data_IF_962144289346
#
_entry.id   IF_962144289346
#
_cell.length_a   1.000
_cell.length_b   1.000
_cell.length_c   1.000
_cell.angle_alpha   90.00
_cell.angle_beta   90.00
_cell.angle_gamma   90.00
#
_symmetry.space_group_name_H-M   'P 1'
#
loop_
_entity.id
_entity.type
_entity.pdbx_description
1 polymer ?
#
# COMPACT_ATOMS: atom_id res chain seq x y z
N UNK A 1 -13.90 11.32 28.22
CA UNK A 1 -13.20 11.28 27.06
C UNK A 1 -13.13 10.65 26.21
N UNK A 2 -13.76 10.21 25.10
CA UNK A 2 -13.17 8.83 24.30
C UNK A 2 -11.87 9.40 23.17
N UNK A 3 -10.51 8.63 23.80
CA UNK A 3 -9.51 8.74 22.87
C UNK A 3 -9.60 8.47 21.51
N UNK A 4 -9.16 9.53 20.48
CA UNK A 4 -9.46 9.53 19.20
C UNK A 4 -8.51 9.14 18.88
N UNK A 5 -7.71 7.76 18.81
CA UNK A 5 -6.62 7.25 17.96
C UNK A 5 -7.28 7.59 16.41
N UNK A 6 -6.87 8.91 15.81
CA UNK A 6 -6.89 8.77 14.50
C UNK A 6 -5.89 7.62 14.12
N UNK A 7 -6.52 7.07 13.13
CA UNK A 7 -5.56 6.20 12.66
C UNK A 7 -6.12 6.30 11.10
N UNK A 8 -4.53 7.55 10.79
CA UNK A 8 -4.10 8.13 9.24
C UNK A 8 -4.52 7.99 8.21
N UNK A 9 -4.13 6.08 8.36
CA UNK A 9 -4.34 5.07 6.64
C UNK A 9 -6.07 5.00 6.50
N UNK A 10 -6.81 5.02 7.40
CA UNK A 10 -8.82 5.33 8.21
C UNK A 10 -9.09 6.10 7.35
N UNK A 11 -8.13 7.79 7.72
CA UNK A 11 -8.57 8.94 7.35
C UNK A 11 -8.12 9.04 5.95
N UNK A 12 -6.86 8.74 5.13
CA UNK A 12 -6.58 8.60 4.19
C UNK A 12 -7.44 7.23 3.43
N UNK A 13 -7.92 6.48 3.48
CA UNK A 13 -8.79 5.12 3.18
C UNK A 13 -10.46 5.81 2.86
N UNK A 14 -10.99 6.52 3.77
CA UNK A 14 -12.49 7.54 4.00
C UNK A 14 -12.11 8.93 3.41
N UNK A 15 -11.41 9.03 2.59
CA UNK A 15 -11.66 10.35 2.04
C UNK A 15 -12.20 11.56 3.30
N UNK A 16 -11.23 11.39 4.52
CA UNK A 16 -11.31 12.31 5.50
C UNK A 16 -9.81 13.10 5.70
N UNK A 17 -9.40 13.19 4.30
CA UNK A 17 -7.81 14.21 4.40
C UNK A 17 -8.11 14.61 2.89
N UNK A 18 -7.31 15.94 2.28
CA UNK A 18 -7.48 16.08 1.11
C UNK A 18 -7.87 15.26 0.34
N UNK A 19 -8.68 15.31 -1.08
CA UNK A 19 -9.14 14.55 -1.90
C UNK A 19 -7.44 14.29 -2.78
N UNK A 20 -6.44 14.92 -2.79
CA UNK A 20 -5.12 15.47 -3.38
C UNK A 20 -4.29 14.08 -2.64
N UNK A 21 -4.65 13.68 -1.07
CA UNK A 21 -3.12 13.41 -0.53
C UNK A 21 -4.01 11.86 -0.53
N UNK A 22 -5.40 11.88 -0.72
CA UNK A 22 -5.88 10.57 -0.39
C UNK A 22 -5.38 9.71 -1.84
N UNK A 23 -5.71 10.23 -3.27
CA UNK A 23 -5.33 9.66 -4.64
C UNK A 23 -4.00 9.65 -4.53
N UNK A 24 -2.77 10.05 -3.80
CA UNK A 24 -1.58 9.87 -4.23
C UNK A 24 -1.16 8.98 -2.85
N UNK A 25 -1.82 8.37 -1.74
CA UNK A 25 -1.54 7.50 -1.19
C UNK A 25 -2.14 6.27 -1.37
N UNK A 26 -3.49 6.11 -1.96
CA UNK A 26 -3.98 4.73 -2.66
C UNK A 26 -3.34 4.53 -4.15
N UNK A 27 -2.60 5.13 -5.09
CA UNK A 27 -1.69 5.09 -5.74
C UNK A 27 -0.56 4.60 -5.30
N UNK A 28 0.27 5.14 -4.78
CA UNK A 28 1.37 4.77 -4.14
C UNK A 28 1.31 3.43 -3.25
N UNK A 29 0.32 3.18 -2.38
CA UNK A 29 -0.17 2.06 -1.61
C UNK A 29 -0.17 0.66 -2.64
N UNK A 30 -1.11 1.00 -3.99
CA UNK A 30 -1.47 -0.30 -5.17
C UNK A 30 0.07 -0.26 -5.51
N UNK A 31 0.43 0.60 -6.13
CA UNK A 31 1.77 0.43 -6.69
C UNK A 31 2.92 -0.40 -5.75
N UNK A 32 3.12 -0.18 -4.77
CA UNK A 32 3.69 -1.13 -3.78
C UNK A 32 3.59 -2.34 -3.94
N UNK A 33 2.22 -2.50 -3.46
CA UNK A 33 1.45 -3.89 -3.51
C UNK A 33 2.09 -4.47 -4.38
N UNK A 34 1.87 -4.17 -6.13
CA UNK A 34 1.67 -4.91 -7.00
C UNK A 34 3.58 -5.16 -7.13
N UNK A 35 4.27 -4.07 -7.16
CA UNK A 35 5.53 -4.76 -6.62
C UNK A 35 5.77 -5.63 -5.92
N UNK A 36 5.44 -6.05 -4.71
CA UNK A 36 5.56 -6.82 -3.53
C UNK A 36 5.24 -8.20 -4.20
N UNK A 37 3.98 -8.36 -4.69
CA UNK A 37 3.29 -9.58 -4.95
C UNK A 37 3.73 -10.04 -6.49
N UNK A 38 4.15 -9.06 -7.36
CA UNK A 38 4.74 -8.97 -8.49
C UNK A 38 3.15 -9.10 -9.48
N UNK A 39 3.37 -10.13 -10.41
CA UNK A 39 2.61 -10.06 -11.73
C UNK A 39 1.49 -10.48 -11.45
N UNK A 40 0.23 -10.03 -10.92
CA UNK A 40 -1.36 -10.99 -10.96
C UNK A 40 -1.93 -11.53 -12.37
N UNK A 41 -1.99 -12.66 -12.10
CA UNK A 41 -2.41 -13.70 -13.15
C UNK A 41 -4.06 -12.80 -12.98
N UNK A 42 -4.45 -13.21 -14.57
CA UNK A 42 -6.08 -12.85 -14.85
C UNK A 42 -6.75 -13.31 -13.38
N UNK A 43 -6.73 -14.43 -13.26
CA UNK A 43 -7.53 -15.35 -12.53
C UNK A 43 -7.44 -14.67 -10.99
N UNK A 44 -6.57 -13.75 -10.88
CA UNK A 44 -6.54 -13.61 -9.45
C UNK A 44 -6.85 -12.56 -9.17
N UNK A 45 -7.38 -11.51 -10.77
CA UNK A 45 -7.75 -10.32 -10.35
C UNK A 45 -8.82 -9.75 -9.92
N UNK A 46 -9.68 -10.84 -9.81
CA UNK A 46 -10.85 -10.85 -8.80
C UNK A 46 -10.52 -10.54 -7.53
N UNK A 47 -9.72 -11.23 -7.14
CA UNK A 47 -9.11 -11.91 -5.41
C UNK A 47 -8.66 -9.95 -4.56
N UNK A 48 -7.66 -10.20 -5.66
CA UNK A 48 -6.85 -8.69 -5.70
C UNK A 48 -7.87 -7.65 -5.75
N UNK A 49 -8.57 -7.29 -6.61
CA UNK A 49 -9.68 -6.19 -6.86
C UNK A 49 -10.78 -6.63 -5.14
N UNK A 50 -11.21 -6.98 -4.82
CA UNK A 50 -11.94 -7.00 -3.31
C UNK A 50 -11.05 -6.89 -2.28
N UNK A 51 -9.79 -7.41 -2.14
CA UNK A 51 -8.79 -6.81 -1.59
C UNK A 51 -8.47 -5.01 -1.13
N UNK A 52 -8.14 -4.93 -2.69
CA UNK A 52 -8.03 -3.24 -2.94
C UNK A 52 -9.09 -2.32 -2.54
N UNK A 53 -10.12 -3.01 -2.48
CA UNK A 53 -11.40 -2.29 -2.64
C UNK A 53 -12.03 -2.60 -0.70
N UNK A 54 -11.54 -3.38 -0.10
CA UNK A 54 -11.94 -3.57 1.18
C UNK A 54 -10.61 -2.84 1.74
N UNK A 55 -9.50 -2.78 1.71
CA UNK A 55 -8.18 -2.10 2.34
C UNK A 55 -8.05 -1.05 1.89
N UNK A 56 -8.38 -0.40 0.72
CA UNK A 56 -7.88 1.22 0.51
C UNK A 56 -9.11 1.52 -0.43
N UNK A 57 -10.51 1.20 -0.15
CA UNK A 57 -11.75 1.78 -1.20
C UNK A 57 -11.21 2.22 -2.52
N UNK A 58 -9.87 1.47 -2.98
CA UNK A 58 -9.69 1.35 -4.57
C UNK A 58 -11.21 0.56 -5.26
N UNK A 59 -11.48 1.71 -6.65
CA UNK A 59 -12.16 0.93 -7.17
C UNK A 59 -11.65 -0.12 -8.45
N UNK A 60 -12.34 -0.73 -9.33
CA UNK A 60 -11.86 -1.41 -10.07
C UNK A 60 -11.02 -0.27 -11.42
N UNK A 61 -11.43 0.05 -11.60
CA UNK A 61 -10.95 1.77 -12.56
C UNK A 61 -9.84 2.13 -12.42
N UNK A 62 -9.55 2.92 -11.27
CA UNK A 62 -8.41 3.56 -10.50
C UNK A 62 -7.17 2.68 -10.68
N UNK A 63 -7.98 1.22 -9.69
CA UNK A 63 -6.59 0.34 -9.74
C UNK A 63 -6.10 -0.37 -11.17
N UNK A 64 -7.15 0.14 -12.37
CA UNK A 64 -6.21 -0.59 -13.61
C UNK A 64 -5.87 0.67 -13.92
N UNK A 65 -5.83 2.08 -14.12
CA UNK A 65 -5.24 3.13 -14.11
C UNK A 65 -3.61 2.94 -13.51
N UNK A 66 -3.61 2.92 -12.42
CA UNK A 66 -2.54 2.63 -11.44
C UNK A 66 -1.69 1.35 -11.69
N UNK A 67 -2.27 0.65 -12.51
CA UNK A 67 -1.65 -1.18 -12.78
C UNK A 67 -1.35 -0.56 -14.93
N UNK A 68 -1.78 -0.07 -15.29
CA UNK A 68 -0.93 0.46 -16.46
C UNK A 68 0.00 1.24 -16.13
N UNK A 69 0.62 2.08 -15.36
CA UNK A 69 1.91 2.77 -15.15
C UNK A 69 2.64 2.33 -14.86
N UNK A 70 2.72 0.54 -14.86
CA UNK A 70 4.52 -0.11 -14.81
C UNK A 70 5.59 0.61 -14.47
N UNK A 71 5.85 1.90 -14.25
CA UNK A 71 7.45 2.53 -14.57
C UNK A 71 8.00 1.65 -12.95
N UNK A 72 8.66 0.60 -12.69
CA UNK A 72 9.24 -0.19 -11.66
C UNK A 72 10.01 0.95 -11.45
N UNK A 73 10.78 2.20 -12.27
CA UNK A 73 11.79 2.72 -11.60
C UNK A 73 11.75 3.62 -10.94
N UNK A 74 10.40 4.10 -10.56
CA UNK A 74 9.56 5.22 -9.31
C UNK A 74 9.34 4.34 -8.09
N UNK A 75 9.76 3.34 -7.76
CA UNK A 75 9.19 2.00 -6.45
C UNK A 75 9.79 3.24 -5.32
N UNK A 76 11.48 3.87 -5.43
CA UNK A 76 11.60 5.18 -4.20
C UNK A 76 11.11 6.23 -4.20
N UNK A 77 10.45 7.03 -5.43
CA UNK A 77 9.20 7.88 -4.81
C UNK A 77 8.00 7.44 -4.57
N UNK A 78 7.58 6.54 -4.92
CA UNK A 78 5.99 5.67 -4.28
C UNK A 78 5.98 5.38 -2.72
N UNK A 79 7.53 5.25 -2.15
CA UNK A 79 7.76 4.59 -0.86
C UNK A 79 8.55 6.28 -0.15
N UNK A 80 8.73 7.04 -0.57
CA UNK A 80 9.10 8.17 -0.41
C UNK A 80 7.42 8.95 0.12
N UNK A 81 6.58 8.83 -1.37
CA UNK A 81 4.98 9.34 -0.79
C UNK A 81 4.61 8.51 0.44
N UNK A 82 4.59 7.65 0.59
CA UNK A 82 4.11 6.68 1.77
C UNK A 82 4.57 7.15 3.13
N UNK A 83 6.19 7.33 3.08
CA UNK A 83 6.69 7.89 3.83
C UNK A 83 6.49 9.28 4.58
N UNK A 84 6.28 10.01 3.61
CA UNK A 84 5.73 11.76 3.63
C UNK A 84 4.41 11.58 4.55
N UNK A 85 3.01 10.29 3.97
CA UNK A 85 2.53 10.79 4.52
C UNK A 85 2.03 9.65 5.95
N UNK A 86 3.03 8.96 6.13
CA UNK A 86 2.20 8.07 7.84
C UNK A 86 3.90 7.52 8.08
N UNK A 87 5.14 8.10 7.77
CA UNK A 87 6.75 7.56 8.36
C UNK A 87 6.89 8.57 9.59
N UNK A 88 6.60 9.81 9.21
CA UNK A 88 7.51 10.32 10.22
C UNK A 88 7.15 10.18 12.26
N UNK A 89 5.62 10.94 12.14
CA UNK A 89 5.12 11.00 13.58
C UNK A 89 4.20 9.53 13.39
N UNK A 90 3.66 8.79 12.58
CA UNK A 90 2.77 8.18 12.79
C UNK A 90 3.63 6.56 12.31
N UNK A 91 4.44 6.01 13.55
CA UNK A 91 4.96 4.96 13.38
C UNK A 91 3.69 3.45 13.41
N UNK A 92 2.49 4.17 14.13
CA UNK A 92 1.63 2.63 14.54
C UNK A 92 0.92 2.33 12.61
N UNK A 93 0.54 3.46 12.22
CA UNK A 93 0.06 3.73 10.81
C UNK A 93 1.24 3.06 9.98
N UNK A 94 2.55 3.36 9.87
CA UNK A 94 3.42 2.57 8.75
C UNK A 94 3.05 1.01 9.30
N UNK A 95 3.03 0.41 10.39
CA UNK A 95 3.11 -0.92 11.01
C UNK A 95 1.71 -1.33 10.53
N UNK A 96 0.70 -0.41 10.60
CA UNK A 96 -0.41 -1.13 9.80
C UNK A 96 -0.69 -1.26 8.28
N UNK A 97 -0.09 -0.59 7.46
CA UNK A 97 0.85 -0.11 6.50
C UNK A 97 1.32 -2.04 5.86
N UNK A 98 2.18 -1.89 6.73
CA UNK A 98 3.35 -3.34 6.49
C UNK A 98 2.22 -4.48 6.86
N UNK A 99 1.29 -4.66 7.05
CA UNK A 99 0.42 -5.28 7.90
C UNK A 99 -0.43 -5.81 6.65
N UNK A 100 -1.23 -4.71 6.21
CA UNK A 100 -1.87 -4.93 4.77
C UNK A 100 -0.54 -5.48 3.47
N UNK A 101 0.64 -4.82 3.65
CA UNK A 101 1.69 -5.58 2.47
C UNK A 101 1.38 -7.18 2.78
N UNK A 102 1.68 -7.28 4.18
CA UNK A 102 1.82 -8.98 4.16
C UNK A 102 0.46 -9.53 4.11
N UNK A 103 -0.61 -9.20 3.89
CA UNK A 103 -1.75 -9.88 3.66
C UNK A 103 -1.88 -9.88 2.45
N UNK A 104 -1.70 -9.26 1.38
CA UNK A 104 -1.28 -9.05 -0.31
C UNK A 104 -0.55 -10.27 -0.04
N UNK A 105 0.81 -10.18 -0.11
CA UNK A 105 1.98 -11.29 0.16
C UNK A 105 1.32 -12.82 0.70
N UNK A 106 0.46 -12.82 1.79
CA UNK A 106 -0.37 -14.17 2.11
C UNK A 106 -1.39 -14.43 1.17
N UNK A 107 -2.35 -13.50 0.71
CA UNK A 107 -3.34 -13.42 -0.48
C UNK A 107 -2.26 -14.37 -1.90
N UNK A 108 -1.19 -14.14 -2.23
CA UNK A 108 -0.61 -14.11 -3.52
C UNK A 108 0.26 -15.65 -3.28
N UNK A 109 -0.05 -16.26 -1.89
CA UNK A 109 0.43 -17.90 -1.78
C UNK A 109 1.39 -17.84 -0.93
N UNK A 110 2.26 -16.58 -0.60
CA UNK A 110 3.56 -16.27 -0.18
C UNK A 110 4.66 -16.94 -0.63
N UNK A 111 4.98 -16.99 -1.69
CA UNK A 111 6.12 -17.31 -2.40
C UNK A 111 7.21 -17.22 -1.87
N UNK A 112 8.73 -17.50 -1.72
CA UNK A 112 9.86 -17.03 -1.31
C UNK A 112 10.19 -15.48 -2.02
N UNK A 113 9.90 -15.48 -2.89
CA UNK A 113 10.03 -14.34 -3.98
C UNK A 113 9.48 -13.09 -3.73
N UNK A 114 7.92 -13.39 -3.39
CA UNK A 114 7.13 -12.53 -3.00
C UNK A 114 7.68 -11.97 -1.18
N UNK A 115 7.92 -12.46 -0.65
CA UNK A 115 8.09 -12.18 0.81
C UNK A 115 9.67 -11.82 1.01
N UNK A 116 10.16 -11.91 0.14
CA UNK A 116 11.50 -11.62 -0.65
C UNK A 116 11.47 -10.09 -0.83
N UNK A 117 11.17 -9.83 -2.08
CA UNK A 117 10.21 -8.56 -2.39
C UNK A 117 9.55 -7.47 -0.98
N UNK A 118 9.08 -8.06 -0.45
CA UNK A 118 8.26 -7.52 0.61
C UNK A 118 9.37 -6.93 1.98
N UNK A 119 10.43 -7.83 1.64
CA UNK A 119 11.00 -7.44 3.05
C UNK A 119 12.21 -6.58 2.26
N UNK A 120 12.51 -6.32 1.20
CA UNK A 120 13.20 -5.10 0.61
C UNK A 120 12.63 -4.12 0.88
N UNK A 121 11.25 -3.66 0.53
CA UNK A 121 9.78 -2.34 0.74
C UNK A 121 10.25 -2.74 1.90
N UNK A 122 9.48 -2.99 3.13
CA UNK A 122 10.25 -3.18 4.52
C UNK A 122 11.11 -2.25 4.90
N UNK A 123 12.10 -2.56 4.28
CA UNK A 123 13.39 -2.30 5.31
C UNK A 123 13.54 -0.97 4.79
N UNK A 124 13.44 -1.01 3.09
CA UNK A 124 13.54 0.71 3.00
C UNK A 124 12.45 2.08 3.85
N UNK A 125 11.08 1.35 3.89
CA UNK A 125 10.47 2.00 4.60
C UNK A 125 10.47 2.21 6.32
N UNK A 126 11.57 1.49 6.90
CA UNK A 126 11.75 1.55 7.75
C UNK A 126 13.24 2.29 8.09
N UNK A 127 14.05 2.13 6.72
CA UNK A 127 15.47 2.46 7.12
C UNK A 127 15.86 3.83 7.79
N UNK A 128 14.89 4.77 7.52
CA UNK A 128 14.92 6.69 8.50
C UNK A 128 14.36 6.06 10.01
N UNK A 129 14.58 4.95 10.14
CA UNK A 129 13.96 4.29 12.22
C UNK A 129 14.89 4.10 12.71
N UNK A 130 16.68 4.15 12.43
CA UNK A 130 17.78 3.80 12.73
C UNK A 130 18.29 5.33 12.93
#
# INVERSE_FOLDING_TARGET
MPVKHFNKICDLVNNQESLADERKFKRAAAFIICEVIGNIEEVEKAKYRELFKIKFNLDSHELWEILLDKDFSILDEEIACIKEQIGGEHKYELMQFLKILNQFVMAHGCSQEDYRRFELVRDKLIEEFK
#
